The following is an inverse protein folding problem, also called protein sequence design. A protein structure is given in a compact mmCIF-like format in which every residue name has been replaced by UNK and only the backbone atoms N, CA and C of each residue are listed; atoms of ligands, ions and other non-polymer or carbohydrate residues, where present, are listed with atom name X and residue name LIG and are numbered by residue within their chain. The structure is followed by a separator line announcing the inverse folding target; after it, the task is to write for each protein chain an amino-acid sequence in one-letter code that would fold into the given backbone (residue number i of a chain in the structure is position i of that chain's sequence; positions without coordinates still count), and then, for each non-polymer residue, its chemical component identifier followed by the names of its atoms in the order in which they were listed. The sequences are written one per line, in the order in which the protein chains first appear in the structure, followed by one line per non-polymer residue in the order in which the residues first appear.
data_IF_907551285215
#
_entry.id   IF_907551285215
#
_cell.length_a   1.000
_cell.length_b   1.000
_cell.length_c   1.000
_cell.angle_alpha   90.00
_cell.angle_beta   90.00
_cell.angle_gamma   90.00
#
_symmetry.space_group_name_H-M   'P 1'
#
loop_
_entity.id
_entity.type
_entity.pdbx_description
1 polymer ?
#
# COMPACT_ATOMS: atom_id res chain seq x y z
N UNK A 1 12.23 5.32 -11.93
CA UNK A 1 11.84 5.19 -11.00
C UNK A 1 12.58 5.60 -9.55
N UNK A 2 11.62 6.13 -8.55
CA UNK A 2 12.35 6.66 -7.92
C UNK A 2 12.55 5.48 -6.65
N UNK A 3 13.58 5.34 -6.38
CA UNK A 3 14.46 4.35 -5.48
C UNK A 3 14.53 4.80 -3.91
N UNK A 4 14.27 4.62 -2.59
CA UNK A 4 14.90 5.49 -1.44
C UNK A 4 14.98 4.54 -0.39
N UNK A 5 15.44 4.94 0.41
CA UNK A 5 15.30 3.85 1.93
C UNK A 5 14.59 4.42 3.07
N UNK A 6 14.03 3.77 3.86
CA UNK A 6 13.43 4.40 4.84
C UNK A 6 13.61 3.87 6.00
N UNK A 7 13.79 4.07 7.55
CA UNK A 7 13.98 2.91 8.55
C UNK A 7 12.36 3.28 9.25
N UNK A 8 12.31 2.28 10.21
CA UNK A 8 11.33 2.17 11.08
C UNK A 8 10.66 3.18 11.79
N UNK A 9 9.76 3.36 11.56
CA UNK A 9 8.81 4.53 11.84
C UNK A 9 8.70 5.78 10.81
N UNK A 10 9.42 5.83 9.61
CA UNK A 10 9.74 6.83 8.59
C UNK A 10 8.72 6.50 7.61
N UNK A 11 8.14 7.56 7.13
CA UNK A 11 7.32 7.90 5.94
C UNK A 11 7.87 8.47 4.69
N UNK A 12 7.30 8.38 3.60
CA UNK A 12 7.16 8.98 2.25
C UNK A 12 5.61 9.65 2.30
N UNK A 13 5.48 10.98 1.23
CA UNK A 13 4.36 11.16 0.95
C UNK A 13 4.57 11.44 -0.12
N UNK A 14 3.12 11.14 -1.21
CA UNK A 14 2.73 11.10 -2.01
C UNK A 14 1.85 12.04 -2.63
N UNK A 15 2.27 12.51 -3.54
CA UNK A 15 0.94 13.56 -3.66
C UNK A 15 0.43 14.64 -2.69
N UNK A 16 0.75 14.92 -1.67
CA UNK A 16 0.17 15.71 -0.46
C UNK A 16 -1.08 14.96 0.38
N UNK A 17 -1.33 13.83 -0.41
CA UNK A 17 -2.80 12.72 0.22
C UNK A 17 -2.21 11.48 0.53
N UNK A 18 -1.34 10.83 0.13
CA UNK A 18 -0.94 9.69 0.78
C UNK A 18 0.27 9.92 1.09
N UNK A 19 0.11 8.58 2.35
CA UNK A 19 1.68 8.53 3.06
C UNK A 19 1.59 7.04 3.01
N UNK A 20 2.91 6.72 2.86
CA UNK A 20 3.50 5.39 3.42
C UNK A 20 4.13 5.32 4.38
N UNK A 21 4.01 4.17 5.60
CA UNK A 21 5.08 4.52 6.99
C UNK A 21 5.16 2.70 6.86
N UNK A 22 6.47 3.28 7.18
CA UNK A 22 7.24 1.82 7.14
C UNK A 22 7.07 1.36 8.67
N UNK A 23 6.08 0.62 8.77
CA UNK A 23 5.82 -0.03 10.47
C UNK A 23 6.50 -0.83 11.21
N UNK A 24 6.90 -1.66 10.10
CA UNK A 24 7.81 -2.94 11.30
C UNK A 24 8.99 -3.37 10.16
N UNK A 25 9.98 -3.86 10.46
CA UNK A 25 11.29 -4.77 8.99
C UNK A 25 11.34 -5.91 10.37
N UNK A 26 11.37 -7.02 9.45
CA UNK A 26 11.61 -7.81 10.27
C UNK A 26 12.24 -8.83 9.07
N UNK A 27 13.60 -8.88 8.84
CA UNK A 27 14.41 -9.90 8.56
C UNK A 27 14.43 -9.38 6.97
N UNK A 28 13.34 -10.31 6.18
CA UNK A 28 13.58 -9.62 4.76
C UNK A 28 12.08 -9.34 4.48
N UNK A 29 11.27 -8.72 5.85
CA UNK A 29 9.99 -8.59 5.09
C UNK A 29 9.94 -6.95 5.98
N UNK A 30 8.95 -6.11 5.45
CA UNK A 30 8.64 -5.04 6.00
C UNK A 30 7.12 -4.48 5.76
N UNK A 31 6.83 -4.31 6.73
CA UNK A 31 5.16 -3.98 6.99
C UNK A 31 5.10 -2.75 6.68
N UNK A 32 4.39 -2.35 5.90
CA UNK A 32 4.14 -0.85 5.78
C UNK A 32 2.78 -0.66 5.65
N UNK A 33 2.41 0.52 6.09
CA UNK A 33 1.07 1.33 6.50
C UNK A 33 0.89 2.34 5.31
N UNK A 34 -0.25 2.43 4.69
CA UNK A 34 -0.65 3.46 3.55
C UNK A 34 -2.09 4.11 4.15
N UNK A 35 -1.79 5.39 4.22
CA UNK A 35 -2.81 6.28 4.47
C UNK A 35 -3.13 7.11 3.75
N UNK A 36 -4.66 6.68 2.41
CA UNK A 36 -4.58 7.09 1.40
C UNK A 36 -6.37 7.89 1.41
N UNK A 37 -6.95 8.53 0.90
CA UNK A 37 -8.02 9.03 0.71
C UNK A 37 -9.43 7.88 0.64
N UNK A 38 -10.41 8.00 0.63
CA UNK A 38 -11.21 6.61 0.29
C UNK A 38 -10.89 6.16 -1.29
N UNK A 39 -10.95 7.36 -1.90
CA UNK A 39 -11.15 6.99 -3.25
C UNK A 39 -10.04 6.56 -3.97
N UNK A 40 -8.87 6.52 -3.62
CA UNK A 40 -7.54 5.87 -3.72
C UNK A 40 -7.35 4.40 -3.64
N UNK A 41 -7.82 3.47 -4.66
CA UNK A 41 -7.62 2.05 -4.44
C UNK A 41 -6.38 2.13 -3.79
N UNK A 42 -5.71 0.83 -3.16
CA UNK A 42 -4.48 0.26 -2.58
C UNK A 42 -4.65 -0.82 -2.30
N UNK A 43 -4.09 -1.75 -3.07
CA UNK A 43 -3.71 -3.10 -3.04
C UNK A 43 -2.52 -3.54 -2.92
N UNK A 44 -2.35 -4.83 -2.63
CA UNK A 44 -0.67 -5.14 -2.90
C UNK A 44 -0.46 -5.58 -4.24
N UNK A 45 0.32 -5.67 -4.96
CA UNK A 45 0.49 -6.34 -6.44
C UNK A 45 -0.80 -7.55 -6.47
N UNK A 46 -0.19 -8.71 -5.79
CA UNK A 46 -1.29 -9.57 -6.36
C UNK A 46 -2.86 -9.62 -6.03
N UNK A 47 -3.52 -8.83 -5.29
CA UNK A 47 -4.62 -8.47 -5.11
C UNK A 47 -4.79 -7.78 -6.19
N UNK A 48 -4.30 -6.76 -6.76
CA UNK A 48 -4.44 -6.01 -7.72
C UNK A 48 -4.83 -6.86 -9.17
N UNK A 49 -3.64 -7.81 -9.35
CA UNK A 49 -4.00 -8.46 -10.35
C UNK A 49 -5.14 -9.33 -10.38
N UNK A 50 -5.44 -10.30 -9.35
CA UNK A 50 -6.68 -11.25 -9.02
C UNK A 50 -8.05 -9.74 -9.85
N UNK A 51 -7.85 -8.44 -9.01
CA UNK A 51 -8.89 -7.74 -9.25
C UNK A 51 -9.49 -7.29 -10.22
N UNK A 52 -8.29 -7.30 -11.44
CA UNK A 52 -8.41 -6.80 -12.21
C UNK A 52 -8.99 -7.55 -12.95
N UNK A 53 -8.37 -9.26 -12.86
CA UNK A 53 -8.81 -10.05 -13.73
C UNK A 53 -10.54 -10.14 -13.50
N UNK A 54 -10.80 -10.32 -12.29
CA UNK A 54 -12.19 -10.62 -12.27
C UNK A 54 -12.83 -8.72 -12.35
N UNK A 55 -12.83 -7.93 -12.80
CA UNK A 55 -12.94 -6.99 -12.72
C UNK A 55 -14.01 -6.25 -12.01
N UNK A 56 -14.60 -6.68 -11.02
CA UNK A 56 -15.20 -6.41 -10.40
C UNK A 56 -15.17 -5.61 -9.49
N UNK A 57 -14.10 -5.31 -9.18
CA UNK A 57 -13.54 -4.12 -8.43
C UNK A 57 -14.43 -3.95 -7.46
N UNK A 58 -15.11 -4.56 -7.04
CA UNK A 58 -15.18 -4.10 -6.05
C UNK A 58 -14.11 -4.28 -5.13
N UNK A 59 -13.72 -3.22 -5.13
CA UNK A 59 -12.44 -2.52 -4.59
C UNK A 59 -12.40 -2.84 -3.35
N UNK A 60 -13.30 -2.97 -2.51
CA UNK A 60 -13.73 -2.51 -1.04
C UNK A 60 -12.70 -3.70 -0.33
N UNK A 61 -12.80 -4.50 -1.14
CA UNK A 61 -11.98 -5.46 -0.04
C UNK A 61 -11.07 -5.53 -0.02
N UNK A 62 -10.18 -4.62 -0.24
CA UNK A 62 -8.97 -4.60 -0.53
C UNK A 62 -8.65 -4.35 0.94
N UNK A 63 -9.26 -3.69 1.84
CA UNK A 63 -9.19 -3.30 2.53
C UNK A 63 -9.08 -4.04 3.85
N UNK A 64 -9.44 -5.41 3.53
CA UNK A 64 -8.81 -6.61 4.11
C UNK A 64 -7.89 -6.82 4.22
N UNK A 65 -7.06 -7.03 3.43
CA UNK A 65 -6.15 -7.58 3.61
C UNK A 65 -5.04 -7.14 4.28
N UNK A 66 -5.09 -6.31 4.28
CA UNK A 66 -4.17 -5.93 4.89
C UNK A 66 -4.19 -7.10 6.72
#
# INVERSE_FOLDING_TARGET
MLVLSRKKNESIVINNDIRIVVVEIRGDKVRLGVEAPREVPVHRHEVYEAIQDQRQAEAGDAALES
#
